data_IF_134866337953
#
_entry.id   IF_134866337953
#
_cell.length_a   1.000
_cell.length_b   1.000
_cell.length_c   1.000
_cell.angle_alpha   90.00
_cell.angle_beta   90.00
_cell.angle_gamma   90.00
#
_symmetry.space_group_name_H-M   'P 1'
#
loop_
_entity.id
_entity.type
_entity.pdbx_description
1 polymer ?
#
# COMPACT_ATOMS: atom_id res chain seq x y z
N UNK A 1 -5.61 -15.19 -16.10
CA UNK A 1 -7.04 -14.99 -15.51
C UNK A 1 -7.91 -14.24 -16.89
N UNK A 2 -8.93 -14.77 -16.48
CA UNK A 2 -10.30 -14.02 -17.93
C UNK A 2 -11.23 -13.81 -17.09
N UNK A 3 -12.11 -12.50 -17.33
CA UNK A 3 -13.43 -11.98 -16.40
C UNK A 3 -14.13 -10.88 -17.02
N UNK A 4 -14.85 -9.94 -16.72
CA UNK A 4 -15.61 -9.05 -16.93
C UNK A 4 -15.76 -7.94 -15.77
N UNK A 5 -14.67 -6.81 -15.97
CA UNK A 5 -15.08 -5.87 -14.93
C UNK A 5 -16.51 -5.46 -14.76
N UNK A 6 -17.29 -5.11 -15.82
CA UNK A 6 -18.45 -4.81 -15.80
C UNK A 6 -19.55 -5.60 -15.05
N UNK A 7 -19.20 -7.14 -15.19
CA UNK A 7 -19.95 -8.05 -14.35
C UNK A 7 -19.88 -7.97 -13.06
N UNK A 8 -18.69 -7.57 -12.38
CA UNK A 8 -18.39 -7.41 -11.18
C UNK A 8 -18.63 -6.37 -10.34
N UNK A 9 -19.12 -5.52 -11.01
CA UNK A 9 -19.47 -3.74 -10.70
C UNK A 9 -21.19 -3.91 -10.92
N UNK A 10 -21.31 -4.73 -11.31
CA UNK A 10 -22.75 -4.91 -11.35
C UNK A 10 -23.53 -5.93 -10.42
N UNK A 11 -22.48 -6.70 -10.01
CA UNK A 11 -23.06 -8.23 -9.41
C UNK A 11 -23.71 -9.09 -10.20
N UNK A 12 -23.80 -8.74 -11.75
CA UNK A 12 -24.70 -10.07 -12.18
C UNK A 12 -24.07 -11.44 -12.67
N UNK A 13 -22.94 -11.75 -12.52
CA UNK A 13 -22.24 -13.25 -12.62
C UNK A 13 -21.11 -12.75 -11.83
N UNK A 14 -21.08 -14.04 -10.72
CA UNK A 14 -20.25 -13.82 -10.15
C UNK A 14 -19.13 -14.52 -10.80
N UNK A 15 -18.74 -15.50 -11.12
CA UNK A 15 -18.14 -16.53 -11.91
C UNK A 15 -17.03 -15.64 -12.65
N UNK A 16 -17.64 -14.93 -14.01
CA UNK A 16 -16.68 -13.80 -14.58
C UNK A 16 -16.10 -12.66 -13.89
N UNK A 17 -17.64 -12.18 -12.92
CA UNK A 17 -17.41 -11.31 -12.36
C UNK A 17 -16.24 -11.21 -11.19
N UNK A 18 -16.82 -10.95 -9.77
CA UNK A 18 -16.08 -11.11 -8.27
C UNK A 18 -14.85 -11.79 -8.32
N UNK A 19 -15.44 -13.21 -8.81
CA UNK A 19 -14.36 -14.38 -8.70
C UNK A 19 -13.39 -14.32 -9.44
N UNK A 20 -13.45 -14.46 -10.61
CA UNK A 20 -12.25 -13.51 -11.59
C UNK A 20 -11.57 -12.67 -11.09
N UNK A 21 -12.18 -11.52 -10.54
CA UNK A 21 -11.19 -10.71 -10.07
C UNK A 21 -10.41 -10.94 -8.75
N UNK A 22 -10.70 -11.63 -8.07
CA UNK A 22 -9.98 -12.58 -6.99
C UNK A 22 -8.78 -13.17 -7.75
N UNK A 23 -9.42 -14.38 -8.32
CA UNK A 23 -7.98 -14.82 -9.25
C UNK A 23 -7.01 -14.02 -10.10
N UNK A 24 -7.27 -12.82 -9.95
CA UNK A 24 -6.38 -11.72 -11.11
C UNK A 24 -5.92 -11.13 -9.79
N UNK A 25 -6.17 -10.88 -8.61
CA UNK A 25 -5.38 -10.62 -7.09
C UNK A 25 -4.32 -11.56 -7.03
N UNK A 26 -4.95 -12.43 -6.85
CA UNK A 26 -3.99 -13.85 -6.26
C UNK A 26 -3.48 -14.10 -7.55
N UNK A 27 -3.38 -14.04 -8.60
CA UNK A 27 -2.33 -13.85 -9.57
C UNK A 27 -0.93 -13.09 -10.03
N UNK A 28 -1.76 -11.84 -9.17
CA UNK A 28 -0.77 -10.30 -9.05
C UNK A 28 0.37 -10.91 -8.11
N UNK A 29 -0.32 -11.18 -7.07
CA UNK A 29 0.27 -11.41 -5.83
C UNK A 29 1.18 -12.26 -6.03
N UNK A 30 1.29 -13.16 -7.04
CA UNK A 30 2.09 -14.49 -6.72
C UNK A 30 3.02 -13.97 -7.90
N UNK A 31 2.96 -13.61 -9.17
CA UNK A 31 3.63 -12.52 -10.03
C UNK A 31 4.66 -11.57 -9.73
N UNK A 32 3.86 -10.29 -8.97
CA UNK A 32 4.73 -9.47 -8.68
C UNK A 32 5.29 -9.46 -6.94
N UNK A 33 6.49 -9.78 -6.89
CA UNK A 33 6.91 -9.57 -6.00
C UNK A 33 7.31 -8.31 -4.87
N UNK A 34 6.63 -8.52 -3.48
CA UNK A 34 6.78 -7.36 -2.88
C UNK A 34 8.12 -6.72 -3.10
N UNK A 35 8.43 -5.96 -3.10
CA UNK A 35 9.46 -4.73 -3.35
C UNK A 35 10.52 -4.87 -1.64
N UNK A 36 11.71 -4.99 -1.81
CA UNK A 36 12.28 -5.37 -0.29
C UNK A 36 12.58 -3.98 0.20
N UNK A 37 12.18 -3.39 1.94
CA UNK A 37 12.19 -2.46 1.98
C UNK A 37 13.59 -2.38 2.92
N UNK A 38 14.44 -1.26 2.10
CA UNK A 38 15.57 -0.99 3.04
C UNK A 38 15.50 -0.66 4.36
N UNK A 39 15.22 -1.61 5.13
CA UNK A 39 15.40 -1.38 6.89
C UNK A 39 16.48 -1.24 7.26
N UNK A 40 17.85 -2.39 7.03
CA UNK A 40 18.93 -2.18 7.32
C UNK A 40 19.91 -1.05 7.64
N UNK A 41 19.51 -0.01 6.83
CA UNK A 41 20.14 0.97 6.40
C UNK A 41 19.63 2.23 7.53
N UNK A 42 20.89 2.91 7.86
CA UNK A 42 20.39 4.50 8.54
C UNK A 42 19.59 4.90 7.88
N UNK A 43 18.24 5.44 9.61
CA UNK A 43 16.86 5.94 8.87
C UNK A 43 17.16 7.30 7.98
N UNK A 44 16.09 7.35 7.10
CA UNK A 44 15.87 8.69 6.38
C UNK A 44 14.18 8.56 6.05
N UNK A 45 13.63 9.73 5.95
CA UNK A 45 12.33 9.96 5.39
C UNK A 45 12.28 11.70 5.10
N UNK A 46 12.35 11.95 3.99
CA UNK A 46 12.05 13.01 3.46
C UNK A 46 11.15 13.56 4.20
N UNK A 47 11.03 14.72 4.77
CA UNK A 47 9.97 15.77 4.94
C UNK A 47 8.60 16.34 3.77
N UNK A 48 7.61 15.86 3.60
CA UNK A 48 6.47 16.50 2.76
C UNK A 48 6.07 17.22 3.56
N UNK A 49 5.40 17.48 4.99
CA UNK A 49 5.06 18.97 5.39
C UNK A 49 4.87 19.03 6.90
N UNK A 50 5.11 19.73 7.72
CA UNK A 50 5.28 20.34 8.53
C UNK A 50 4.04 20.96 9.33
N UNK A 51 3.87 20.51 10.71
CA UNK A 51 2.51 21.11 11.24
C UNK A 51 3.10 21.26 12.70
N UNK A 52 2.49 22.54 13.77
CA UNK A 52 3.06 22.76 14.74
C UNK A 52 1.22 22.77 15.25
N UNK A 53 1.33 21.26 16.56
CA UNK A 53 0.08 20.99 17.52
C UNK A 53 0.08 21.71 18.40
N UNK A 54 -1.08 22.40 18.99
CA UNK A 54 -0.72 22.84 20.40
C UNK A 54 -0.52 21.47 21.50
N UNK A 55 -0.13 21.49 22.90
CA UNK A 55 0.10 20.19 23.48
C UNK A 55 0.54 18.67 22.55
N UNK A 56 1.16 19.24 21.68
CA UNK A 56 1.37 17.65 21.26
C UNK A 56 3.10 18.01 20.27
N UNK A 57 3.46 19.55 20.02
CA UNK A 57 4.69 19.36 19.43
C UNK A 57 4.26 20.04 17.94
N UNK A 58 5.68 19.90 17.63
CA UNK A 58 6.23 19.91 15.98
C UNK A 58 5.75 18.21 15.53
N UNK A 59 4.87 18.25 14.42
CA UNK A 59 5.39 16.67 13.92
C UNK A 59 5.66 17.34 12.32
N UNK A 60 6.05 16.08 11.86
CA UNK A 60 6.49 15.84 10.15
C UNK A 60 5.57 14.78 9.93
N UNK A 61 5.76 15.26 8.32
CA UNK A 61 5.00 13.71 8.00
C UNK A 61 5.68 13.82 6.45
N UNK A 62 5.94 12.32 5.87
CA UNK A 62 6.64 12.18 4.96
C UNK A 62 6.55 10.65 4.93
N UNK A 63 7.10 9.92 3.71
CA UNK A 63 7.78 8.93 3.34
C UNK A 63 9.13 7.87 4.09
N UNK A 64 8.95 6.97 4.98
CA UNK A 64 10.30 6.54 5.54
C UNK A 64 10.69 5.73 3.46
N UNK A 65 11.95 6.45 3.42
CA UNK A 65 12.60 5.86 2.64
C UNK A 65 13.41 4.48 2.53
N UNK A 66 14.30 4.55 3.75
CA UNK A 66 14.86 3.62 4.50
C UNK A 66 14.90 3.82 5.88
N UNK A 67 15.43 2.80 6.17
CA UNK A 67 15.84 2.09 8.11
C UNK A 67 14.29 2.14 9.24
N UNK A 68 14.69 2.47 10.21
CA UNK A 68 13.55 2.39 11.06
C UNK A 68 13.54 3.36 12.11
N UNK A 69 12.90 4.09 12.60
CA UNK A 69 12.63 5.03 13.59
C UNK A 69 11.94 4.66 14.81
N UNK A 70 12.54 4.55 15.94
CA UNK A 70 12.03 4.06 17.11
C UNK A 70 11.40 5.27 17.98
N UNK A 71 10.19 5.77 19.15
CA UNK A 71 10.23 6.18 20.21
C UNK A 71 11.51 6.49 21.05
N UNK A 72 11.46 7.87 21.60
CA UNK A 72 12.96 7.37 22.34
C UNK A 72 12.26 7.94 23.62
#
# INVERSE_FOLDING_TARGET
VKGSALAALEDSDATIGSEAIKELMAAVDDYIPQPERPKDQPFLMPIEDVFSISGRGTVVTGRIERGIVNVG
#
